data_IF_043816158071
#
_entry.id   IF_043816158071
#
_cell.length_a   1.000
_cell.length_b   1.000
_cell.length_c   1.000
_cell.angle_alpha   90.00
_cell.angle_beta   90.00
_cell.angle_gamma   90.00
#
_symmetry.space_group_name_H-M   'P 1'
#
loop_
_entity.id
_entity.type
_entity.pdbx_description
1 polymer ?
#
# COMPACT_ATOMS: atom_id res chain seq x y z
N UNK A 1 13.98 -10.59 3.22
CA UNK A 1 13.02 -9.38 2.78
C UNK A 1 13.56 -9.03 4.52
N UNK A 2 12.87 -7.60 4.49
CA UNK A 2 13.02 -6.95 6.31
C UNK A 2 11.71 -5.99 6.87
N UNK A 3 10.88 -6.35 7.63
CA UNK A 3 9.29 -5.66 7.33
C UNK A 3 9.91 -4.33 8.53
N UNK A 4 9.22 -3.27 8.16
CA UNK A 4 9.71 -2.04 8.93
C UNK A 4 8.93 -1.57 9.59
N UNK A 5 7.77 -2.17 9.85
CA UNK A 5 6.26 -1.98 11.25
C UNK A 5 5.91 -3.45 11.15
N UNK A 6 5.25 -3.05 12.27
CA UNK A 6 4.64 -4.49 12.72
C UNK A 6 3.18 -4.62 11.89
N UNK A 7 3.00 -6.29 11.72
CA UNK A 7 1.93 -6.63 11.33
C UNK A 7 0.53 -6.45 12.47
N UNK A 8 -0.83 -6.02 11.78
CA UNK A 8 -1.99 -6.47 12.46
C UNK A 8 -2.04 -7.95 12.44
N UNK A 9 -2.50 -8.73 13.33
CA UNK A 9 -3.02 -10.05 14.06
C UNK A 9 -4.08 -10.21 12.96
N UNK A 10 -5.29 -9.59 13.29
CA UNK A 10 -6.11 -9.68 12.30
C UNK A 10 -6.21 -9.78 11.22
N UNK A 11 -5.96 -8.78 10.87
CA UNK A 11 -5.97 -8.78 9.16
C UNK A 11 -4.50 -9.46 8.27
N UNK A 12 -3.93 -10.11 9.20
CA UNK A 12 -2.81 -11.72 8.20
C UNK A 12 -3.88 -12.56 8.58
N UNK A 13 -4.40 -13.00 9.85
CA UNK A 13 -5.64 -14.29 9.48
C UNK A 13 -6.38 -13.53 8.33
N UNK A 14 -7.33 -12.91 8.14
CA UNK A 14 -7.68 -12.51 7.06
C UNK A 14 -7.01 -13.26 5.36
N UNK A 15 -5.76 -12.45 5.33
CA UNK A 15 -5.08 -12.52 4.01
C UNK A 15 -4.62 -14.14 3.91
N UNK A 16 -4.67 -14.88 5.00
CA UNK A 16 -3.88 -16.22 5.17
C UNK A 16 -4.97 -16.95 4.38
N UNK A 17 -6.37 -16.74 5.13
CA UNK A 17 -7.32 -17.45 4.40
C UNK A 17 -7.74 -17.16 2.97
N UNK A 18 -7.62 -15.68 2.63
CA UNK A 18 -7.73 -15.63 1.34
C UNK A 18 -6.92 -16.40 0.60
N UNK A 19 -5.60 -16.18 1.04
CA UNK A 19 -4.33 -16.82 -0.21
C UNK A 19 -5.18 -18.06 -0.41
N UNK A 20 -5.21 -18.92 0.63
CA UNK A 20 -4.95 -20.18 1.07
C UNK A 20 -6.23 -20.37 0.27
N UNK A 21 -7.69 -20.53 0.39
CA UNK A 21 -8.58 -20.44 -0.67
C UNK A 21 -8.41 -20.00 -2.02
N UNK A 22 -7.60 -18.71 -2.73
CA UNK A 22 -7.36 -18.70 -4.03
C UNK A 22 -6.19 -19.24 -4.66
N UNK A 23 -5.78 -20.40 -3.92
CA UNK A 23 -4.28 -20.88 -4.29
C UNK A 23 -3.56 -19.69 -5.09
N UNK A 24 -3.70 -18.75 -4.96
CA UNK A 24 -2.63 -18.04 -5.78
C UNK A 24 -2.32 -16.95 -5.06
N UNK A 25 -1.27 -16.27 -5.09
CA UNK A 25 -0.61 -14.74 -4.81
C UNK A 25 -1.15 -14.11 -6.16
N UNK A 26 -2.09 -13.20 -5.58
CA UNK A 26 -2.66 -12.01 -7.20
C UNK A 26 -1.24 -10.96 -7.21
N UNK A 27 -0.85 -10.19 -5.99
CA UNK A 27 -0.19 -9.63 -6.31
C UNK A 27 0.93 -9.59 -5.59
N UNK A 28 2.69 -8.81 -6.10
CA UNK A 28 3.55 -9.09 -5.40
C UNK A 28 4.00 -8.26 -4.96
N UNK A 29 4.88 -8.25 -3.62
CA UNK A 29 5.34 -7.25 -2.96
C UNK A 29 6.00 -6.36 -3.46
N UNK A 30 6.12 -4.96 -2.74
CA UNK A 30 7.52 -3.72 -3.22
C UNK A 30 8.59 -3.70 -2.22
N UNK A 31 9.43 -3.73 -2.37
CA UNK A 31 10.67 -3.67 -1.84
C UNK A 31 11.98 -3.10 -2.36
N UNK A 32 12.66 -2.17 -1.22
CA UNK A 32 13.63 -1.55 -1.96
C UNK A 32 14.62 -2.59 -1.97
N UNK A 33 15.19 -2.37 -3.31
CA UNK A 33 16.31 -3.59 -4.27
C UNK A 33 17.51 -3.64 -3.50
N UNK A 34 17.93 -2.28 -2.66
CA UNK A 34 19.62 -2.77 -1.82
C UNK A 34 19.34 -3.12 -0.87
N UNK A 35 18.46 -3.21 0.45
CA UNK A 35 18.26 -3.23 1.67
C UNK A 35 17.22 -4.50 1.82
N UNK A 36 16.48 -4.41 0.95
CA UNK A 36 15.73 -5.68 0.86
C UNK A 36 14.35 -5.71 2.15
N UNK A 37 14.24 -3.79 2.39
CA UNK A 37 13.38 -3.50 3.25
C UNK A 37 12.44 -3.60 2.70
N UNK A 38 10.61 -4.21 3.02
CA UNK A 38 9.04 -3.58 2.52
C UNK A 38 8.74 -2.79 2.12
N UNK A 39 8.51 -2.30 1.23
CA UNK A 39 7.76 -0.85 0.91
C UNK A 39 6.62 -1.11 1.29
N UNK A 40 5.74 -2.42 0.48
CA UNK A 40 4.41 -2.51 0.22
C UNK A 40 3.91 -3.94 0.25
N UNK A 41 3.52 -4.55 1.05
CA UNK A 41 3.10 -6.26 0.82
C UNK A 41 3.23 -6.99 2.05
N UNK A 42 3.68 -6.24 3.16
CA UNK A 42 4.25 -6.48 4.48
C UNK A 42 3.19 -7.86 5.24
N UNK A 43 1.64 -7.31 4.91
CA UNK A 43 0.50 -8.49 5.43
C UNK A 43 0.88 -9.95 4.64
N UNK A 44 0.89 -10.09 3.46
CA UNK A 44 1.39 -10.67 2.24
C UNK A 44 2.95 -11.73 2.21
N UNK A 45 4.07 -11.00 2.65
CA UNK A 45 5.24 -11.66 3.48
C UNK A 45 4.82 -12.37 4.66
N UNK A 46 4.13 -11.93 5.56
CA UNK A 46 3.90 -12.25 6.85
C UNK A 46 2.50 -13.81 6.82
N UNK A 47 1.97 -13.97 5.57
CA UNK A 47 0.87 -14.69 5.24
C UNK A 47 1.84 -16.28 5.09
N UNK A 48 2.81 -15.20 3.54
CA UNK A 48 3.83 -16.52 3.06
C UNK A 48 4.86 -16.95 4.10
N UNK A 49 4.90 -15.94 4.72
CA UNK A 49 6.18 -16.74 5.55
C UNK A 49 5.50 -17.99 6.95
N UNK A 50 4.42 -17.47 7.08
CA UNK A 50 3.77 -17.88 8.47
C UNK A 50 3.01 -19.69 7.65
N UNK A 51 2.85 -19.51 6.30
CA UNK A 51 2.48 -20.63 5.65
C UNK A 51 3.66 -21.58 5.06
N UNK A 52 4.57 -21.21 5.58
CA UNK A 52 6.17 -22.46 5.28
C UNK A 52 6.51 -21.92 3.57
N UNK A 53 5.84 -20.99 2.78
CA UNK A 53 6.27 -20.36 1.55
C UNK A 53 7.68 -19.95 1.34
N UNK A 54 8.99 -20.34 0.59
CA UNK A 54 10.00 -20.33 0.63
C UNK A 54 10.39 -18.86 -0.18
N UNK A 55 9.20 -18.81 -1.31
CA UNK A 55 9.68 -17.54 -2.58
C UNK A 55 8.44 -16.86 -2.37
N UNK A 56 8.84 -15.66 -2.72
CA UNK A 56 7.96 -14.82 -3.41
C UNK A 56 8.14 -13.72 -4.59
N UNK A 57 6.83 -13.65 -4.83
CA UNK A 57 7.31 -12.40 -5.87
C UNK A 57 7.23 -11.26 -5.72
N UNK A 58 8.54 -9.91 -5.98
CA UNK A 58 8.90 -8.94 -5.61
C UNK A 58 9.14 -7.73 -6.74
N UNK A 59 8.81 -6.58 -6.37
CA UNK A 59 8.97 -5.62 -8.12
C UNK A 59 10.04 -5.51 -6.50
N UNK A 60 10.77 -5.17 -7.58
CA UNK A 60 12.24 -4.32 -6.49
C UNK A 60 12.67 -2.34 -7.29
N UNK A 61 12.44 -1.72 -6.70
CA UNK A 61 12.69 -0.14 -6.67
C UNK A 61 13.95 0.46 -5.65
N UNK A 62 14.68 0.85 -6.48
CA UNK A 62 15.67 1.83 -5.58
C UNK A 62 14.40 3.15 -4.78
N UNK A 63 14.57 2.66 -3.48
CA UNK A 63 14.00 3.73 -2.52
C UNK A 63 14.36 4.96 -2.74
N UNK A 64 15.73 4.99 -2.12
CA UNK A 64 16.30 6.16 -2.05
C UNK A 64 16.81 7.47 -2.91
N UNK A 65 17.06 6.76 -4.34
CA UNK A 65 17.50 7.55 -4.93
C UNK A 65 16.22 7.53 -6.16
N UNK A 66 15.15 7.15 -5.99
CA UNK A 66 13.69 7.44 -6.81
C UNK A 66 13.10 8.92 -5.75
N UNK A 67 12.87 10.03 -6.01
CA UNK A 67 12.32 11.19 -5.21
C UNK A 67 10.63 11.11 -5.45
N UNK A 68 10.10 10.01 -6.79
CA UNK A 68 9.31 9.75 -6.93
C UNK A 68 8.51 8.66 -5.92
N UNK A 69 9.18 8.10 -5.27
CA UNK A 69 8.57 7.13 -4.04
C UNK A 69 8.56 8.11 -2.55
N UNK A 70 6.86 8.63 -2.23
CA UNK A 70 6.78 9.47 -1.57
C UNK A 70 5.97 8.30 -0.38
N UNK A 71 6.07 8.72 0.83
CA UNK A 71 5.60 8.34 1.89
C UNK A 71 4.94 9.18 2.73
N UNK A 72 3.90 9.01 2.94
CA UNK A 72 2.48 9.72 4.35
C UNK A 72 2.11 8.63 4.93
N UNK A 73 1.48 9.50 6.19
CA UNK A 73 0.64 8.47 6.71
C UNK A 73 -0.95 7.91 6.58
N UNK A 74 -1.48 8.99 5.67
CA UNK A 74 -3.06 8.74 5.30
C UNK A 74 -2.71 9.12 3.96
N UNK A 75 -3.95 8.04 3.30
CA UNK A 75 -4.23 7.85 1.80
C UNK A 75 -4.22 9.25 1.24
N UNK A 76 -5.10 9.78 1.93
CA UNK A 76 -5.22 11.57 0.88
C UNK A 76 -3.50 12.46 0.97
N UNK A 77 -3.01 11.75 1.21
CA UNK A 77 -1.62 12.29 1.31
C UNK A 77 -0.69 11.70 -0.12
N UNK A 78 -1.57 11.02 -0.70
CA UNK A 78 -1.57 11.19 -2.42
C UNK A 78 -1.10 12.01 -3.33
N UNK A 79 -2.53 12.86 -2.82
CA UNK A 79 -2.78 13.81 -2.88
C UNK A 79 -2.38 15.42 -2.73
N UNK A 80 -2.48 15.74 -1.36
CA UNK A 80 -2.20 16.51 -0.58
C UNK A 80 -0.54 16.48 -0.05
N UNK A 81 0.00 17.60 -0.09
CA UNK A 81 1.51 17.47 0.56
C UNK A 81 1.17 18.36 1.74
N UNK A 82 1.40 17.70 2.39
CA UNK A 82 1.93 18.21 4.27
C UNK A 82 2.97 17.86 4.25
N UNK A 83 4.30 18.94 4.60
CA UNK A 83 5.45 18.55 5.67
C UNK A 83 5.33 18.30 6.49
N UNK A 84 4.46 18.45 7.27
CA UNK A 84 4.74 17.67 8.88
C UNK A 84 4.11 16.49 9.22
N UNK A 85 3.16 15.81 7.81
CA UNK A 85 3.14 14.38 7.98
C UNK A 85 3.82 13.38 7.15
N UNK A 86 4.77 14.04 6.77
CA UNK A 86 5.46 13.11 5.25
C UNK A 86 6.81 12.41 6.36
N UNK A 87 6.77 11.15 6.13
CA UNK A 87 7.58 9.95 6.70
C UNK A 87 8.71 9.78 5.56
N UNK A 88 10.18 10.10 6.12
CA UNK A 88 11.16 10.05 5.01
C UNK A 88 11.59 8.98 4.97
N UNK A 89 11.81 8.84 3.60
CA UNK A 89 12.26 6.69 3.11
C UNK A 89 13.42 6.76 4.32
N UNK A 90 14.10 7.48 4.62
CA UNK A 90 15.57 7.08 5.13
C UNK A 90 15.02 6.43 6.45
N UNK A 91 13.90 7.09 7.26
CA UNK A 91 13.25 6.35 8.51
C UNK A 91 12.62 5.11 8.56
N UNK A 92 12.32 5.19 7.08
CA UNK A 92 11.39 3.62 6.75
C UNK A 92 12.69 2.37 6.19
N UNK A 93 13.71 2.72 5.95
CA UNK A 93 14.58 1.66 5.73
C UNK A 93 15.41 1.79 7.33
N UNK A 94 15.99 3.03 8.18
CA UNK A 94 16.58 2.93 8.78
C UNK A 94 15.78 1.35 10.26
N UNK A 95 14.10 1.96 10.22
CA UNK A 95 13.61 0.50 10.45
C UNK A 95 13.64 -0.74 10.45
N UNK A 96 13.42 -0.81 9.07
CA UNK A 96 14.13 -2.36 8.61
C UNK A 96 14.93 -2.85 8.84
N UNK A 97 16.19 -2.05 8.66
CA UNK A 97 17.61 -2.36 9.03
C UNK A 97 17.79 -2.76 10.44
N UNK A 98 17.31 -2.01 11.70
CA UNK A 98 17.70 -2.14 12.43
C UNK A 98 16.14 -3.05 13.05
N UNK A 99 15.68 -3.34 12.54
CA UNK A 99 14.33 -4.33 12.97
C UNK A 99 13.58 -3.57 14.46
N UNK A 100 13.83 -2.34 14.87
CA UNK A 100 12.87 -1.41 15.77
C UNK A 100 11.88 -1.32 14.49
N UNK A 101 10.79 -2.43 14.58
CA UNK A 101 9.60 -2.45 13.93
C UNK A 101 8.60 -0.70 14.28
N UNK A 102 8.20 -0.12 13.33
CA UNK A 102 7.12 0.86 13.60
C UNK A 102 5.70 0.22 14.02
N UNK A 103 4.85 0.83 14.47
CA UNK A 103 3.45 0.36 14.53
C UNK A 103 2.71 0.07 13.30
N UNK A 104 1.87 -0.57 13.45
CA UNK A 104 1.11 -0.80 12.35
C UNK A 104 0.21 0.03 11.42
N UNK A 105 0.37 0.15 9.99
CA UNK A 105 0.02 1.02 9.11
C UNK A 105 0.79 3.23 9.13
N UNK A 106 1.67 2.98 9.93
CA UNK A 106 2.66 3.74 10.42
C UNK A 106 2.74 4.89 9.03
N UNK A 107 3.00 3.92 7.96
CA UNK A 107 3.46 4.38 6.41
C UNK A 107 2.34 4.11 5.26
N UNK A 108 2.56 4.69 4.45
CA UNK A 108 1.60 4.88 3.17
C UNK A 108 2.21 4.78 1.98
N UNK A 109 3.05 3.86 1.27
CA UNK A 109 3.60 3.97 -0.16
C UNK A 109 3.20 4.65 -0.77
N UNK A 110 3.33 5.99 -1.85
CA UNK A 110 2.90 6.49 -3.00
C UNK A 110 4.25 6.37 -3.79
N UNK A 111 3.98 5.40 -5.26
CA UNK A 111 4.49 4.95 -6.22
C UNK A 111 4.00 5.52 -7.44
N UNK A 112 5.41 6.33 -8.25
CA UNK A 112 4.71 6.82 -9.94
C UNK A 112 4.07 5.40 -10.71
N UNK A 113 4.06 4.21 -10.40
CA UNK A 113 3.70 3.03 -10.58
C UNK A 113 2.25 2.58 -10.57
N UNK A 114 1.87 1.59 -11.07
CA UNK A 114 0.32 1.13 -10.25
C UNK A 114 0.67 0.19 -9.07
N UNK A 115 0.63 -0.17 -7.67
CA UNK A 115 0.97 -1.28 -7.39
C UNK A 115 0.11 -2.36 -7.51
N UNK A 116 -1.23 -1.77 -8.08
CA UNK A 116 -2.19 -3.13 -8.68
C UNK A 116 -1.61 -4.05 -9.76
N UNK A 117 -0.89 -4.39 -9.79
CA UNK A 117 -0.11 -5.30 -11.47
C UNK A 117 -0.41 -6.97 -10.75
N UNK A 118 -1.68 -7.59 -11.12
CA UNK A 118 -1.82 -8.69 -10.90
C UNK A 118 -1.20 -9.25 -11.66
N UNK A 119 -0.43 -10.71 -11.05
CA UNK A 119 0.09 -11.46 -11.13
C UNK A 119 -0.12 -12.95 -11.30
N UNK A 120 -1.29 -13.49 -10.72
CA UNK A 120 -2.02 -14.48 -10.01
C UNK A 120 -1.10 -15.84 -10.19
N UNK A 121 -0.39 -15.78 -8.92
CA UNK A 121 1.33 -16.42 -9.51
C UNK A 121 1.11 -17.57 -8.25
N UNK A 122 0.54 -18.69 -9.07
CA UNK A 122 0.28 -20.43 -8.05
C UNK A 122 1.09 -20.39 -7.13
N UNK A 123 0.60 -20.83 -6.16
CA UNK A 123 1.25 -20.88 -4.75
C UNK A 123 2.04 -21.89 -4.58
N UNK A 124 1.89 -23.45 -4.93
CA UNK A 124 2.56 -23.76 -5.50
C UNK A 124 4.15 -23.68 -6.34
N UNK A 125 4.03 -23.03 -6.80
CA UNK A 125 5.11 -22.49 -7.06
C UNK A 125 5.82 -21.94 -6.56
N UNK A 126 5.91 -21.58 -5.33
CA UNK A 126 6.44 -20.16 -4.51
C UNK A 126 7.60 -21.38 -3.74
N UNK A 127 7.41 -22.84 -3.82
CA UNK A 127 8.14 -23.58 -2.94
C UNK A 127 7.36 -24.10 -1.55
N UNK A 128 7.77 -24.80 -1.00
CA UNK A 128 7.57 -24.98 0.72
C UNK A 128 8.68 -25.20 1.33
N UNK A 129 9.03 -24.89 3.07
CA UNK A 129 9.82 -25.13 3.47
C UNK A 129 8.54 -24.97 4.74
N UNK A 130 9.39 -24.86 6.27
CA UNK A 130 8.45 -25.24 7.35
C UNK A 130 8.07 -23.98 7.40
N UNK A 131 6.91 -23.75 8.17
CA UNK A 131 6.20 -22.91 8.93
C UNK A 131 6.45 -21.95 10.12
N UNK A 132 6.82 -21.05 9.33
CA UNK A 132 7.84 -19.83 10.50
C UNK A 132 7.01 -19.22 11.41
N UNK A 133 7.21 -19.26 12.70
CA UNK A 133 6.89 -18.14 14.13
C UNK A 133 7.25 -16.56 13.60
N UNK A 134 5.62 -15.68 13.13
CA UNK A 134 5.89 -14.72 12.80
C UNK A 134 5.69 -13.96 14.01
N UNK A 135 5.07 -14.17 15.14
CA UNK A 135 4.54 -12.92 16.44
C UNK A 135 5.50 -12.21 16.44
N UNK A 136 7.01 -12.33 15.82
CA UNK A 136 7.97 -11.21 16.64
C UNK A 136 7.50 -9.86 15.65
N UNK A 137 6.77 -10.23 14.05
CA UNK A 137 6.61 -8.74 13.83
C UNK A 137 4.87 -8.68 13.64
N UNK A 138 4.18 -9.23 14.53
CA UNK A 138 2.95 -8.49 15.28
C UNK A 138 2.72 -7.51 15.86
N UNK A 139 2.35 -7.02 15.91
CA UNK A 139 1.30 -5.55 17.45
C UNK A 139 0.69 -6.35 17.81
N UNK A 140 1.30 -6.73 19.21
CA UNK A 140 0.03 -7.19 20.71
C UNK A 140 -1.18 -6.36 21.01
N UNK A 141 -2.23 -7.02 20.29
CA UNK A 141 -3.44 -6.02 20.33
C UNK A 141 -4.24 -7.12 20.57
N UNK A 142 -5.26 -6.78 21.41
CA UNK A 142 -7.00 -7.47 21.55
C UNK A 142 -7.80 -7.44 21.05
N UNK A 143 -8.97 -7.43 21.03
CA UNK A 143 -9.70 -7.85 19.83
C UNK A 143 -10.79 -6.59 19.30
N UNK A 144 -10.79 -5.72 20.69
CA UNK A 144 -11.24 -4.46 20.72
C UNK A 144 -10.54 -3.54 19.81
N UNK A 145 -9.03 -3.62 20.24
CA UNK A 145 -8.18 -3.04 19.27
C UNK A 145 -8.01 -3.04 18.08
N UNK A 146 -7.81 -4.58 17.49
CA UNK A 146 -8.15 -4.82 16.59
C UNK A 146 -9.47 -4.59 15.36
N UNK A 147 -10.07 -4.31 16.69
CA UNK A 147 -11.74 -4.03 15.86
C UNK A 147 -11.56 -2.59 15.34
N UNK A 148 -10.81 -2.00 16.48
CA UNK A 148 -10.94 0.12 16.51
C UNK A 148 -10.15 -0.16 15.06
N UNK A 149 -8.91 -0.83 15.03
CA UNK A 149 -7.89 -0.27 13.87
C UNK A 149 -8.54 -0.92 12.58
N UNK A 150 -9.38 -1.60 12.33
CA UNK A 150 -10.56 -1.72 11.03
C UNK A 150 -11.31 -0.81 11.04
N UNK A 151 -11.96 0.01 11.95
CA UNK A 151 -12.74 1.20 11.84
C UNK A 151 -12.41 2.13 11.28
N UNK A 152 -10.92 2.17 11.85
CA UNK A 152 -10.19 3.28 11.47
C UNK A 152 -9.33 3.51 9.90
N UNK A 153 -9.35 1.69 9.36
CA UNK A 153 -9.21 1.66 8.30
C UNK A 153 -10.53 2.50 6.93
N UNK A 154 -11.22 1.87 7.38
CA UNK A 154 -12.30 2.26 6.31
C UNK A 154 -12.65 3.95 6.85
N UNK A 155 -12.59 4.52 7.90
CA UNK A 155 -12.16 5.90 8.26
C UNK A 155 -11.22 6.63 7.11
N UNK A 156 -10.26 5.98 6.76
CA UNK A 156 -8.99 6.66 5.99
C UNK A 156 -9.42 6.09 4.38
N UNK A 157 -9.84 5.04 4.19
CA UNK A 157 -10.43 4.65 2.59
C UNK A 157 -12.22 5.72 2.58
N UNK A 158 -13.02 5.95 3.37
CA UNK A 158 -14.26 7.31 3.15
C UNK A 158 -13.47 8.38 2.71
N UNK A 159 -12.24 9.01 3.61
CA UNK A 159 -12.13 10.56 3.92
C UNK A 159 -11.32 10.27 1.95
N UNK A 160 -10.72 9.69 1.59
CA UNK A 160 -10.17 9.45 0.30
C UNK A 160 -10.74 9.36 -0.62
N UNK A 161 -12.14 8.27 -0.53
CA UNK A 161 -13.41 8.89 -1.61
C UNK A 161 -13.98 10.80 -1.61
N UNK A 162 -14.50 11.02 -0.22
CA UNK A 162 -14.35 12.28 -0.04
C UNK A 162 -14.22 13.21 -0.64
N UNK A 163 -12.39 12.91 -0.46
CA UNK A 163 -11.78 13.94 -1.47
C UNK A 163 -11.93 13.77 -2.04
N UNK A 164 -11.96 12.48 -3.39
CA UNK A 164 -11.82 12.15 -4.77
C UNK A 164 -13.22 12.77 -5.52
N UNK A 165 -13.90 12.71 -4.72
CA UNK A 165 -15.98 13.09 -5.28
C UNK A 165 -15.52 14.69 -5.42
N UNK A 166 -15.38 15.63 -4.29
CA UNK A 166 -15.01 16.79 -4.18
C UNK A 166 -14.08 16.89 -5.61
N UNK A 167 -12.99 16.57 -5.83
CA UNK A 167 -11.77 16.51 -6.54
C UNK A 167 -12.09 16.35 -8.25
N UNK A 168 -13.50 15.50 -8.32
CA UNK A 168 -14.59 15.09 -9.20
C UNK A 168 -15.03 16.42 -9.94
N UNK A 169 -16.03 16.59 -8.84
CA UNK A 169 -17.07 17.77 -9.10
C UNK A 169 -16.20 18.80 -9.34
N UNK A 170 -14.93 19.66 -9.43
CA UNK A 170 -14.02 20.72 -9.40
C UNK A 170 -13.60 20.67 -10.68
N UNK A 171 -13.34 19.42 -11.66
CA UNK A 171 -12.88 19.03 -12.75
C UNK A 171 -13.97 19.24 -13.88
N UNK A 172 -14.91 18.54 -13.19
CA UNK A 172 -16.31 18.95 -14.34
C UNK A 172 -16.47 20.10 -14.45
N UNK A 173 -16.92 21.34 -13.16
CA UNK A 173 -16.87 22.66 -13.38
C UNK A 173 -15.91 23.17 -14.33
N UNK A 174 -14.51 22.69 -14.02
CA UNK A 174 -13.73 23.20 -15.22
C UNK A 174 -13.64 22.98 -16.49
N UNK A 175 -14.18 21.84 -16.85
CA UNK A 175 -14.53 21.49 -17.87
C UNK A 175 -15.61 22.04 -18.41
N UNK A 176 -17.22 22.44 -17.80
CA UNK A 176 -18.45 22.57 -18.46
C UNK A 176 -17.93 24.55 -18.48
N UNK A 177 -17.07 25.01 -17.92
CA UNK A 177 -16.98 26.09 -18.10
C UNK A 177 -15.63 26.60 -19.55
N UNK A 178 -14.59 25.64 -19.47
CA UNK A 178 -14.08 25.84 -20.70
C UNK A 178 -15.22 25.14 -22.04
N UNK A 179 -16.02 24.13 -21.94
CA UNK A 179 -17.16 24.18 -22.99
C UNK A 179 -17.58 25.29 -23.40
N UNK A 180 -18.31 25.98 -22.46
CA UNK A 180 -19.44 27.61 -22.35
C UNK A 180 -18.55 28.34 -23.53
N UNK A 181 -16.63 28.64 -23.00
CA UNK A 181 -16.07 29.35 -24.10
C UNK A 181 -15.63 29.27 -25.46
N UNK A 182 -15.40 27.84 -25.70
CA UNK A 182 -15.22 27.28 -26.79
C UNK A 182 -16.69 28.12 -27.58
N UNK A 183 -17.98 27.59 -26.97
CA UNK A 183 -19.44 28.09 -27.58
C UNK A 183 -19.19 29.84 -27.89
N UNK A 184 -19.17 30.07 -26.92
CA UNK A 184 -18.36 31.69 -27.29
C UNK A 184 -17.75 32.59 -28.53
N UNK A 185 -16.97 31.67 -28.93
CA UNK A 185 -15.99 32.08 -29.83
C UNK A 185 -16.21 31.45 -31.00
N UNK A 186 -17.65 30.81 -31.20
CA UNK A 186 -17.70 30.15 -32.71
C UNK A 186 -16.66 29.29 -33.32
N UNK A 187 -16.28 28.83 -32.40
CA UNK A 187 -14.82 28.19 -32.80
C UNK A 187 -15.76 26.54 -32.88
N UNK A 188 -15.61 25.86 -34.30
CA UNK A 188 -16.24 24.93 -34.24
C UNK A 188 -15.20 23.75 -33.94
N UNK A 189 -15.30 23.57 -33.23
CA UNK A 189 -13.91 22.17 -32.39
C UNK A 189 -14.73 20.77 -32.83
N UNK A 190 -14.24 19.83 -33.44
CA UNK A 190 -14.90 18.74 -33.76
C UNK A 190 -15.01 18.09 -32.60
N UNK A 191 -15.99 18.05 -31.61
CA UNK A 191 -15.81 17.44 -30.25
C UNK A 191 -15.10 16.44 -30.68
N UNK A 192 -14.42 15.23 -29.74
CA UNK A 192 -14.13 13.80 -29.33
C UNK A 192 -15.42 13.31 -28.63
#
# INVERSE_FOLDING_TARGET
>A
LKPHERGSPLYLELLRQEILKDGMLEYPIIADEKTRVILDGMHRWLALKSLGYKLMPVILVDAFQNPKIRVGRRRIHRYIKDPDEEITIKRVISAGLSGRLMKPRTTRHFFSFSKFQRINYPLHLLGSHTPQDVSKYLAKMNREECSQAIKEWLKEISEELEFLTKRKEEVEKEKEEFLSRIKGLNINCPVF
#
